data_IF_724883874529
#
_entry.id   IF_724883874529
#
_cell.length_a   1.000
_cell.length_b   1.000
_cell.length_c   1.000
_cell.angle_alpha   90.00
_cell.angle_beta   90.00
_cell.angle_gamma   90.00
#
_symmetry.space_group_name_H-M   'P 1'
#
loop_
_entity.id
_entity.type
_entity.pdbx_description
1 polymer ?
#
# COMPACT_ATOMS: atom_id res chain seq x y z
N UNK A 1 -27.75 1.59 -5.53
CA UNK A 1 -28.67 0.47 -4.30
C UNK A 1 -29.95 1.03 -4.34
N UNK A 2 -30.35 2.35 -4.71
CA UNK A 2 -31.84 2.50 -4.41
C UNK A 2 -32.35 1.88 -6.33
N UNK A 3 -31.49 2.40 -7.07
CA UNK A 3 -31.88 1.55 -8.31
C UNK A 3 -31.76 -0.16 -8.22
N UNK A 4 -30.95 -0.79 -7.36
CA UNK A 4 -31.08 -2.18 -7.31
C UNK A 4 -32.30 -2.97 -6.71
N UNK A 5 -32.99 -1.60 -5.51
CA UNK A 5 -34.23 -2.12 -4.68
C UNK A 5 -35.43 -2.18 -5.92
N UNK A 6 -35.00 -0.67 -7.03
CA UNK A 6 -35.99 -0.51 -7.68
C UNK A 6 -36.31 -1.60 -9.37
N UNK A 7 -35.30 -2.05 -9.08
CA UNK A 7 -34.94 -3.21 -10.12
C UNK A 7 -35.18 -4.17 -9.80
N UNK A 8 -35.29 -4.78 -8.46
CA UNK A 8 -35.58 -5.89 -8.04
C UNK A 8 -37.29 -5.87 -7.53
N UNK A 9 -37.89 -4.68 -7.85
CA UNK A 9 -39.35 -4.48 -7.57
C UNK A 9 -39.99 -4.64 -8.94
N UNK A 10 -39.21 -4.21 -9.99
CA UNK A 10 -39.67 -4.06 -11.39
C UNK A 10 -39.73 -5.76 -11.72
N UNK A 11 -38.46 -6.51 -11.84
CA UNK A 11 -37.89 -8.00 -12.02
C UNK A 11 -39.47 -9.24 -11.52
N UNK A 12 -39.59 -8.61 -9.64
CA UNK A 12 -40.55 -9.46 -9.30
C UNK A 12 -41.50 -9.47 -9.49
N UNK A 13 -42.37 -8.44 -10.75
CA UNK A 13 -43.45 -8.48 -11.52
C UNK A 13 -43.26 -8.90 -13.23
N UNK A 14 -42.27 -9.71 -13.25
CA UNK A 14 -42.13 -10.48 -14.27
C UNK A 14 -41.15 -11.60 -14.11
N UNK A 15 -40.90 -11.96 -12.99
CA UNK A 15 -40.36 -13.61 -12.84
C UNK A 15 -41.19 -14.32 -12.50
N UNK A 16 -42.18 -15.72 -13.57
CA UNK A 16 -42.39 -16.75 -13.70
C UNK A 16 -41.24 -17.50 -13.29
N UNK A 17 -42.25 -18.55 -11.93
CA UNK A 17 -41.48 -19.58 -11.15
C UNK A 17 -40.23 -20.26 -11.65
N UNK A 18 -39.27 -19.95 -11.43
CA UNK A 18 -38.03 -21.49 -11.69
C UNK A 18 -37.35 -21.47 -10.39
N UNK A 19 -37.79 -22.40 -9.40
CA UNK A 19 -36.90 -22.78 -8.14
C UNK A 19 -35.51 -24.06 -8.56
N UNK A 20 -34.54 -23.51 -8.11
CA UNK A 20 -33.73 -24.20 -7.62
C UNK A 20 -32.50 -23.31 -7.18
N UNK A 21 -32.20 -23.86 -6.22
CA UNK A 21 -31.51 -24.67 -4.88
C UNK A 21 -30.54 -23.03 -4.43
N UNK A 22 -30.95 -23.27 -2.88
CA UNK A 22 -29.69 -23.41 -2.34
C UNK A 22 -30.67 -23.13 -0.85
N UNK A 23 -30.66 -23.71 0.02
CA UNK A 23 -31.69 -23.88 1.49
C UNK A 23 -31.16 -22.98 2.60
N UNK A 24 -32.03 -21.72 2.81
CA UNK A 24 -31.49 -21.30 4.39
C UNK A 24 -30.85 -19.85 3.75
N UNK A 25 -31.85 -19.03 3.36
CA UNK A 25 -32.00 -17.84 3.74
C UNK A 25 -33.19 -17.28 3.06
N UNK A 26 -33.84 -17.14 4.14
CA UNK A 26 -35.05 -15.66 3.64
C UNK A 26 -36.20 -15.80 2.69
N UNK A 27 -37.58 -15.75 2.73
CA UNK A 27 -38.18 -15.09 1.64
C UNK A 27 -38.35 -13.96 1.04
N UNK A 28 -37.77 -13.89 -0.34
CA UNK A 28 -36.96 -12.88 -0.81
C UNK A 28 -37.43 -11.23 -1.17
N UNK A 29 -38.99 -11.44 -0.71
CA UNK A 29 -40.06 -10.36 -0.59
C UNK A 29 -39.85 -9.36 0.50
N UNK A 30 -39.44 -10.01 1.96
CA UNK A 30 -39.53 -9.30 2.90
C UNK A 30 -38.31 -8.93 3.20
N UNK A 31 -37.16 -9.45 2.40
CA UNK A 31 -35.86 -8.88 3.01
C UNK A 31 -35.58 -7.05 2.31
N UNK A 32 -36.25 -7.46 0.67
CA UNK A 32 -35.90 -6.00 -0.21
C UNK A 32 -36.63 -4.72 0.90
N UNK A 33 -37.85 -5.24 1.01
CA UNK A 33 -38.64 -4.10 2.24
C UNK A 33 -37.60 -3.53 3.21
N UNK A 34 -37.38 -4.46 4.16
CA UNK A 34 -36.33 -4.79 5.63
C UNK A 34 -35.00 -4.03 5.18
N UNK A 35 -34.32 -4.20 3.67
CA UNK A 35 -33.35 -3.22 3.18
C UNK A 35 -33.45 -1.92 2.71
N UNK A 36 -34.76 -1.82 2.12
CA UNK A 36 -35.87 -0.66 1.77
C UNK A 36 -35.89 0.48 2.99
N UNK A 37 -36.52 -0.20 3.91
CA UNK A 37 -36.79 0.97 5.76
C UNK A 37 -35.68 0.94 6.16
N UNK A 38 -34.46 -0.01 6.13
CA UNK A 38 -32.94 0.30 6.92
C UNK A 38 -32.45 1.19 6.01
N UNK A 39 -32.66 0.86 4.75
CA UNK A 39 -32.05 2.61 3.66
C UNK A 39 -32.80 3.31 3.75
N UNK A 40 -33.79 3.79 4.38
CA UNK A 40 -34.84 4.95 4.71
C UNK A 40 -34.07 5.66 6.08
N UNK A 41 -34.20 4.60 6.91
CA UNK A 41 -33.99 5.17 8.49
C UNK A 41 -32.23 5.70 8.53
N UNK A 42 -31.39 4.90 7.47
CA UNK A 42 -29.79 5.23 7.56
C UNK A 42 -30.30 6.50 6.53
N UNK A 43 -30.75 7.04 5.55
CA UNK A 43 -30.80 8.11 4.64
C UNK A 43 -31.45 9.80 6.58
N UNK A 44 -32.63 9.02 7.03
CA UNK A 44 -32.84 10.06 7.93
C UNK A 44 -31.50 10.16 8.66
N UNK A 45 -31.29 9.18 9.08
CA UNK A 45 -30.05 9.58 10.31
C UNK A 45 -28.88 10.47 9.85
N UNK A 46 -28.63 9.92 8.51
CA UNK A 46 -27.42 10.96 7.93
C UNK A 46 -28.30 12.48 7.86
N UNK A 47 -29.01 12.74 7.18
CA UNK A 47 -30.10 14.22 7.53
C UNK A 47 -30.06 14.93 8.67
N UNK A 48 -30.63 13.57 9.74
CA UNK A 48 -30.71 14.45 11.13
C UNK A 48 -29.13 14.91 11.52
N UNK A 49 -28.27 14.37 11.32
CA UNK A 49 -26.57 14.21 12.01
C UNK A 49 -26.09 15.58 10.90
N UNK A 50 -26.25 15.49 9.14
CA UNK A 50 -25.57 16.87 8.68
C UNK A 50 -26.64 17.87 9.19
N UNK A 51 -27.49 18.18 9.65
CA UNK A 51 -28.27 19.44 10.33
C UNK A 51 -28.21 19.51 11.55
N UNK A 52 -28.13 18.50 12.55
CA UNK A 52 -27.03 18.38 13.77
C UNK A 52 -25.94 19.84 13.69
N UNK A 53 -24.49 18.89 12.42
CA UNK A 53 -23.62 19.31 12.30
C UNK A 53 -23.37 20.93 12.30
N UNK A 54 -24.99 21.28 11.32
CA UNK A 54 -25.04 22.52 10.43
C UNK A 54 -25.36 23.54 11.85
N UNK A 55 -26.36 23.09 12.81
CA UNK A 55 -26.66 23.89 13.51
C UNK A 55 -26.23 24.05 14.62
N UNK A 56 -25.39 23.03 15.31
CA UNK A 56 -24.27 23.08 16.15
C UNK A 56 -23.25 23.97 16.69
N UNK A 57 -23.10 23.96 15.34
CA UNK A 57 -21.69 24.89 14.50
C UNK A 57 -20.20 24.38 15.26
N UNK A 58 -20.17 22.96 14.95
CA UNK A 58 -19.20 22.35 15.73
C UNK A 58 -17.83 22.48 14.77
N UNK A 59 -17.25 23.44 15.52
CA UNK A 59 -15.99 23.90 14.31
C UNK A 59 -14.68 22.93 14.71
N UNK A 60 -13.98 22.47 13.76
CA UNK A 60 -13.28 21.72 13.57
C UNK A 60 -12.07 22.70 13.53
N UNK A 61 -10.94 21.83 14.80
CA UNK A 61 -9.81 22.46 15.10
C UNK A 61 -8.57 22.67 13.63
N UNK A 62 -9.19 22.28 12.47
CA UNK A 62 -8.47 22.43 11.55
C UNK A 62 -9.61 23.13 10.03
N UNK A 63 -8.43 23.70 9.89
CA UNK A 63 -9.24 24.35 8.22
C UNK A 63 -8.57 24.63 7.13
N UNK A 64 -8.97 24.70 6.10
CA UNK A 64 -8.21 24.78 4.53
C UNK A 64 -7.96 26.25 4.37
N UNK A 65 -6.61 26.66 4.13
CA UNK A 65 -6.50 28.24 4.53
C UNK A 65 -6.28 28.33 2.74
N UNK A 66 -6.64 29.36 1.88
CA UNK A 66 -6.25 29.80 0.53
C UNK A 66 -5.43 30.62 0.38
N UNK A 67 -4.89 31.26 -0.77
CA UNK A 67 -3.93 32.51 -0.87
C UNK A 67 -4.41 32.87 -2.53
N UNK A 68 -4.22 34.19 -2.82
CA UNK A 68 -3.93 34.61 -4.30
C UNK A 68 -3.20 34.13 -5.46
N UNK A 69 -1.84 33.61 -3.92
CA UNK A 69 -1.10 33.80 -5.34
C UNK A 69 -0.37 32.19 -4.69
N UNK A 70 0.38 31.45 -5.77
CA UNK A 70 0.58 30.10 -5.04
C UNK A 70 2.09 30.78 -4.30
N UNK A 71 2.76 31.69 -4.55
CA UNK A 71 4.06 32.02 -3.95
C UNK A 71 3.90 32.47 -2.09
N UNK A 72 2.02 33.17 -1.82
CA UNK A 72 1.84 33.45 -0.38
C UNK A 72 1.81 32.28 0.18
N UNK A 73 1.08 31.47 -0.47
CA UNK A 73 0.76 30.09 0.00
C UNK A 73 2.24 29.37 0.57
N UNK A 74 3.07 28.98 -0.38
CA UNK A 74 4.21 28.21 -0.06
C UNK A 74 5.33 29.00 1.22
N UNK A 75 5.12 30.73 0.99
CA UNK A 75 5.53 31.36 2.05
C UNK A 75 5.03 31.03 3.47
N UNK A 76 3.43 31.23 3.49
CA UNK A 76 2.69 30.79 4.73
C UNK A 76 2.90 29.55 5.52
N UNK A 77 3.62 28.43 4.11
CA UNK A 77 3.82 26.66 5.08
C UNK A 77 4.92 26.97 5.17
N UNK A 78 6.41 27.29 4.84
CA UNK A 78 7.50 27.73 5.31
C UNK A 78 7.70 28.65 6.39
N UNK A 79 6.60 29.50 6.81
CA UNK A 79 6.99 30.14 8.11
C UNK A 79 6.48 30.13 9.45
N UNK A 80 6.91 29.91 10.74
CA UNK A 80 6.69 29.20 11.74
C UNK A 80 5.28 30.14 12.10
N UNK A 81 4.17 29.94 12.25
CA UNK A 81 3.26 31.13 12.69
C UNK A 81 3.00 31.19 14.09
N UNK A 82 3.32 30.36 14.78
CA UNK A 82 3.27 30.45 16.70
C UNK A 82 4.75 30.32 16.98
N UNK A 83 4.75 30.95 18.25
CA UNK A 83 5.93 30.72 19.38
C UNK A 83 5.75 29.85 19.68
N UNK A 84 4.87 28.67 19.79
CA UNK A 84 4.50 27.24 20.48
C UNK A 84 4.28 26.46 18.87
N UNK A 85 4.99 26.00 18.78
CA UNK A 85 5.23 24.76 17.49
C UNK A 85 4.29 24.03 17.93
N UNK A 86 3.28 23.58 18.76
CA UNK A 86 1.84 22.54 18.27
C UNK A 86 0.90 23.71 18.09
N UNK A 87 0.69 24.68 18.00
CA UNK A 87 0.01 25.27 17.32
C UNK A 87 -0.14 26.21 16.11
N UNK A 88 -0.99 26.22 15.50
CA UNK A 88 -1.36 26.72 13.67
C UNK A 88 -0.08 26.10 13.05
N UNK A 89 -0.12 24.84 13.45
CA UNK A 89 0.87 23.69 12.59
C UNK A 89 0.60 23.87 10.99
N UNK A 90 1.10 24.21 9.75
CA UNK A 90 0.64 24.17 8.39
C UNK A 90 0.98 23.02 8.38
N UNK A 91 0.01 22.89 7.28
CA UNK A 91 0.76 21.24 6.18
C UNK A 91 0.08 21.68 5.19
N UNK A 92 0.57 21.18 3.98
CA UNK A 92 0.35 21.25 2.68
C UNK A 92 -0.54 20.64 1.94
N UNK A 93 -1.84 21.43 2.18
CA UNK A 93 -3.23 20.48 1.66
C UNK A 93 -2.95 19.57 0.09
N UNK A 94 -3.43 18.18 0.64
CA UNK A 94 -3.61 17.45 -0.44
C UNK A 94 -4.38 17.60 -1.49
N UNK A 95 -4.30 16.88 -3.02
CA UNK A 95 -5.57 17.88 -3.62
C UNK A 95 -6.93 17.20 -2.97
N UNK A 96 -7.90 17.74 -3.46
CA UNK A 96 -9.27 17.26 -2.74
C UNK A 96 -9.90 15.90 -2.70
N UNK A 97 -9.22 15.16 -3.55
CA UNK A 97 -9.76 13.65 -3.87
C UNK A 97 -8.87 12.81 -3.55
N UNK A 98 -7.47 13.58 -2.46
CA UNK A 98 -6.46 12.59 -1.86
C UNK A 98 -6.76 12.67 -0.33
N UNK A 99 -7.86 13.95 -0.17
CA UNK A 99 -8.39 13.97 1.43
C UNK A 99 -8.99 12.97 2.26
N UNK A 100 -8.14 12.44 3.60
CA UNK A 100 -8.22 11.37 4.17
C UNK A 100 -9.02 12.36 5.25
N UNK A 101 -10.27 12.26 5.37
CA UNK A 101 -11.65 12.90 6.57
C UNK A 101 -11.37 12.83 7.83
N UNK A 102 -11.21 11.10 7.79
CA UNK A 102 -11.55 10.38 9.14
C UNK A 102 -10.20 11.11 10.21
N UNK A 103 -9.43 11.44 10.10
CA UNK A 103 -8.34 12.12 10.60
C UNK A 103 -7.84 14.09 10.69
N UNK A 104 -9.13 14.57 9.71
CA UNK A 104 -8.93 15.78 9.68
C UNK A 104 -8.34 16.64 10.60
N UNK A 105 -9.79 16.21 11.87
CA UNK A 105 -9.62 17.06 12.91
C UNK A 105 -9.19 16.51 14.17
N UNK A 106 -8.16 15.76 13.94
CA UNK A 106 -7.14 15.06 15.31
C UNK A 106 -6.44 15.48 15.32
N UNK A 107 -6.16 15.80 17.19
CA UNK A 107 -5.38 16.02 17.89
C UNK A 107 -3.67 15.67 17.35
N UNK A 108 -3.32 16.72 17.73
CA UNK A 108 -1.53 16.21 17.33
C UNK A 108 -0.99 15.20 18.47
N UNK A 109 -1.31 15.77 20.18
CA UNK A 109 -1.28 14.15 20.90
C UNK A 109 -1.15 12.96 20.41
N UNK A 110 -2.78 13.03 19.98
CA UNK A 110 -3.47 11.26 19.47
C UNK A 110 -2.35 10.92 18.36
N UNK A 111 -2.22 12.15 16.66
CA UNK A 111 -1.56 11.38 16.62
C UNK A 111 0.07 11.02 16.74
N UNK A 112 0.17 11.35 17.60
CA UNK A 112 1.70 10.94 17.93
C UNK A 112 1.73 9.70 18.73
N UNK A 113 0.61 9.83 19.41
CA UNK A 113 0.22 8.26 20.04
C UNK A 113 0.42 6.95 19.40
N UNK A 114 -0.70 7.75 18.42
CA UNK A 114 -1.26 6.54 17.24
C UNK A 114 0.13 6.04 16.19
N UNK A 115 1.04 6.84 15.78
CA UNK A 115 2.28 6.59 15.08
C UNK A 115 2.87 5.80 16.00
N UNK A 116 3.14 6.30 17.16
CA UNK A 116 3.97 5.46 18.37
C UNK A 116 3.22 3.74 18.53
N UNK A 117 2.34 4.01 18.81
CA UNK A 117 1.56 2.43 18.75
C UNK A 117 1.20 1.53 17.24
N UNK A 118 1.54 2.63 16.03
CA UNK A 118 1.38 1.34 14.93
C UNK A 118 3.00 1.16 15.00
N UNK A 119 3.89 1.82 15.36
CA UNK A 119 5.23 1.74 14.86
C UNK A 119 5.76 0.25 16.03
N UNK A 120 5.20 0.11 17.32
CA UNK A 120 5.53 -1.25 18.29
C UNK A 120 4.56 -2.08 17.14
N UNK A 121 3.19 -1.93 16.96
CA UNK A 121 2.31 -2.73 16.24
C UNK A 121 3.32 -3.33 15.09
N UNK A 122 3.51 -2.92 13.96
CA UNK A 122 4.39 -3.30 13.34
C UNK A 122 5.59 -4.29 13.46
N UNK A 123 6.56 -3.63 14.21
CA UNK A 123 7.52 -4.29 14.89
C UNK A 123 7.12 -5.80 15.90
N UNK A 124 6.08 -5.47 16.32
CA UNK A 124 5.84 -6.88 16.89
C UNK A 124 5.03 -8.10 16.22
N UNK A 125 4.49 -7.27 14.82
CA UNK A 125 3.90 -7.86 13.76
C UNK A 125 4.90 -9.01 12.54
N UNK A 126 6.31 -8.00 12.84
CA UNK A 126 7.29 -8.37 11.67
C UNK A 126 8.09 -9.50 12.44
N UNK A 127 7.94 -9.54 13.88
CA UNK A 127 8.51 -10.49 14.47
C UNK A 127 7.50 -12.06 14.79
N UNK A 128 6.50 -11.98 14.97
CA UNK A 128 5.47 -13.00 14.95
C UNK A 128 5.39 -13.25 13.61
N UNK A 129 5.64 -13.07 12.77
CA UNK A 129 5.81 -13.51 11.57
C UNK A 129 6.61 -14.13 10.79
N UNK A 130 7.70 -14.39 11.99
CA UNK A 130 8.76 -15.65 11.42
C UNK A 130 8.44 -16.59 12.01
N UNK A 131 7.11 -16.99 12.92
CA UNK A 131 6.35 -17.99 13.35
C UNK A 131 6.16 -18.85 12.26
N UNK A 132 5.32 -18.34 11.02
CA UNK A 132 4.86 -18.67 9.84
C UNK A 132 5.67 -19.26 8.90
N UNK A 133 7.02 -18.39 8.81
CA UNK A 133 8.31 -18.59 7.93
C UNK A 133 8.78 -20.01 8.23
N UNK A 134 9.26 -20.29 9.83
CA UNK A 134 9.64 -21.08 10.49
C UNK A 134 9.33 -22.36 10.09
N UNK A 135 7.36 -22.53 10.13
CA UNK A 135 6.87 -23.58 10.29
C UNK A 135 6.94 -23.83 8.89
N UNK A 136 7.06 -23.04 8.11
CA UNK A 136 6.83 -22.88 6.54
C UNK A 136 8.29 -23.83 6.43
N UNK A 137 9.25 -23.54 6.42
CA UNK A 137 10.94 -24.20 6.56
C UNK A 137 11.07 -25.71 7.29
N UNK A 138 9.99 -25.50 8.56
CA UNK A 138 9.86 -27.24 8.90
C UNK A 138 9.16 -28.09 8.37
N UNK A 139 7.92 -27.62 7.71
CA UNK A 139 7.40 -28.73 6.72
C UNK A 139 8.03 -28.58 5.36
N UNK A 140 9.06 -28.10 5.24
CA UNK A 140 9.45 -28.82 4.08
C UNK A 140 11.09 -29.64 4.73
N UNK A 141 11.32 -29.99 5.48
CA UNK A 141 12.26 -31.23 6.07
C UNK A 141 11.01 -31.81 6.93
N UNK A 142 11.15 -33.35 6.30
CA UNK A 142 10.43 -34.50 6.53
C UNK A 142 10.76 -34.72 7.99
N UNK A 143 12.24 -34.65 8.33
CA UNK A 143 12.25 -35.12 9.91
C UNK A 143 11.78 -34.52 10.88
N UNK A 144 12.02 -33.22 10.41
CA UNK A 144 11.04 -31.54 11.73
C UNK A 144 9.63 -32.19 11.47
N UNK A 145 9.00 -32.39 10.34
CA UNK A 145 7.64 -32.42 9.71
C UNK A 145 7.19 -33.60 10.97
N UNK A 146 7.58 -34.51 10.91
CA UNK A 146 7.41 -35.73 12.26
C UNK A 146 7.60 -35.50 13.39
N UNK A 147 8.10 -34.78 14.08
CA UNK A 147 8.56 -33.79 15.31
C UNK A 147 7.40 -32.89 15.55
N UNK A 148 7.00 -31.90 14.20
CA UNK A 148 5.86 -31.10 14.88
C UNK A 148 4.61 -31.14 15.02
N UNK A 149 4.67 -32.31 13.52
CA UNK A 149 2.53 -32.88 13.25
C UNK A 149 2.65 -33.81 13.67
N UNK A 150 3.01 -34.93 14.85
CA UNK A 150 2.70 -36.16 14.96
C UNK A 150 1.79 -37.01 14.32
N UNK A 151 0.33 -36.49 14.27
CA UNK A 151 -1.06 -36.87 13.97
C UNK A 151 -0.54 -37.10 11.91
N UNK A 152 0.32 -36.46 11.40
CA UNK A 152 0.72 -36.28 10.18
C UNK A 152 1.11 -37.43 9.06
N UNK A 153 1.84 -38.33 10.00
CA UNK A 153 2.26 -39.55 10.08
C UNK A 153 1.66 -40.12 9.19
N UNK A 154 0.84 -40.77 9.84
CA UNK A 154 -0.27 -41.64 9.04
C UNK A 154 -0.64 -41.24 7.78
N UNK A 155 -0.79 -39.83 7.86
CA UNK A 155 -1.52 -39.61 6.12
C UNK A 155 -0.15 -39.44 4.89
N UNK A 156 1.40 -39.31 5.73
CA UNK A 156 2.53 -39.09 4.86
C UNK A 156 3.09 -40.59 4.27
N UNK A 157 2.44 -41.69 4.64
CA UNK A 157 2.81 -42.71 4.02
C UNK A 157 2.97 -43.07 3.20
N UNK A 158 1.75 -42.55 1.76
CA UNK A 158 1.28 -42.16 0.61
C UNK A 158 2.29 -41.20 -0.09
N UNK A 159 2.92 -41.93 -0.67
CA UNK A 159 4.38 -41.32 -1.77
C UNK A 159 3.97 -39.75 -2.28
N UNK A 160 2.50 -40.03 -2.97
CA UNK A 160 2.25 -38.56 -3.45
C UNK A 160 2.06 -37.71 -2.65
N UNK A 161 1.20 -37.69 -1.81
CA UNK A 161 0.56 -36.67 -0.70
C UNK A 161 1.98 -36.16 0.25
N UNK A 162 2.98 -37.48 0.51
CA UNK A 162 3.87 -36.72 1.15
C UNK A 162 5.13 -35.80 -0.15
N UNK A 163 5.07 -35.81 -1.14
CA UNK A 163 5.61 -34.85 -2.30
C UNK A 163 5.05 -33.91 -2.09
N UNK A 164 3.62 -33.92 -2.59
CA UNK A 164 2.75 -32.33 -2.58
C UNK A 164 2.94 -31.98 -1.05
N UNK A 165 2.45 -32.46 0.18
CA UNK A 165 2.50 -31.58 1.16
C UNK A 165 4.30 -31.42 1.43
N UNK A 166 5.48 -31.53 1.26
CA UNK A 166 6.30 -31.14 1.66
C UNK A 166 7.39 -30.38 0.59
N UNK A 167 6.83 -30.64 -0.93
CA UNK A 167 6.84 -29.79 -2.12
C UNK A 167 6.37 -28.45 -2.62
N UNK A 168 4.85 -28.70 -2.62
CA UNK A 168 4.51 -27.57 -2.51
C UNK A 168 3.20 -26.79 -1.39
N UNK A 169 3.01 -27.38 -0.55
CA UNK A 169 1.82 -26.99 0.04
C UNK A 169 2.66 -25.52 1.35
N UNK A 170 4.32 -25.80 1.47
CA UNK A 170 4.84 -25.08 2.43
C UNK A 170 4.38 -23.26 1.69
N UNK A 171 5.25 -23.73 0.17
CA UNK A 171 5.33 -22.73 -0.40
C UNK A 171 3.73 -21.48 -0.73
N UNK A 172 2.96 -22.19 -0.59
CA UNK A 172 1.52 -21.66 -0.87
C UNK A 172 0.98 -21.17 0.55
N UNK A 173 1.49 -21.95 1.19
CA UNK A 173 1.06 -21.43 2.80
C UNK A 173 1.74 -19.88 2.87
N UNK A 174 2.84 -19.65 2.51
CA UNK A 174 3.85 -18.38 2.59
C UNK A 174 3.73 -17.69 1.94
N UNK A 175 2.99 -17.71 0.28
CA UNK A 175 2.49 -16.99 -0.74
C UNK A 175 1.42 -16.16 0.47
N UNK A 176 0.34 -17.18 0.21
CA UNK A 176 -0.96 -16.33 1.45
C UNK A 176 -0.60 -15.77 2.35
N UNK A 177 -0.07 -15.92 3.25
CA UNK A 177 0.50 -14.82 4.00
C UNK A 177 1.41 -14.13 3.42
N UNK A 178 2.13 -13.94 2.72
CA UNK A 178 2.73 -12.68 2.09
C UNK A 178 1.69 -11.62 1.47
N UNK A 179 0.96 -12.57 0.89
CA UNK A 179 -0.45 -11.41 -0.02
C UNK A 179 -1.05 -11.08 0.74
N UNK A 180 -0.89 -11.17 2.43
CA UNK A 180 -2.12 -10.66 3.35
C UNK A 180 -1.77 -9.14 4.14
N UNK A 181 -0.10 -9.26 3.58
CA UNK A 181 0.54 -8.29 4.05
C UNK A 181 0.76 -6.53 3.63
N UNK A 182 0.84 -6.67 2.25
CA UNK A 182 0.54 -5.45 2.13
C UNK A 182 -0.95 -3.95 2.70
N UNK A 183 -2.17 -5.53 2.44
CA UNK A 183 -3.65 -4.68 2.84
C UNK A 183 -3.47 -4.39 4.40
N UNK A 184 -2.59 -5.28 5.06
CA UNK A 184 -2.47 -5.08 6.53
C UNK A 184 -1.50 -3.72 7.13
N UNK A 185 -0.72 -3.69 6.32
CA UNK A 185 0.33 -2.67 6.73
C UNK A 185 -0.34 -1.23 6.11
N UNK A 186 -1.03 -1.51 4.65
CA UNK A 186 -1.93 0.18 4.51
C UNK A 186 -2.66 0.61 5.64
N UNK A 187 -3.82 -0.62 6.67
CA UNK A 187 -4.73 -0.61 7.35
C UNK A 187 -4.31 0.23 8.45
N UNK A 188 -2.85 -0.26 9.03
CA UNK A 188 -1.58 0.07 9.96
C UNK A 188 -1.46 1.76 9.82
N UNK A 189 -1.27 1.56 8.49
CA UNK A 189 -0.88 3.21 8.30
C UNK A 189 -1.83 4.57 8.37
N UNK A 190 -3.53 3.54 7.32
CA UNK A 190 -4.43 4.72 7.70
C UNK A 190 -4.60 5.26 8.86
N UNK A 191 -4.70 4.14 10.36
CA UNK A 191 -4.74 4.63 11.85
C UNK A 191 -3.42 5.50 12.39
N UNK A 192 -2.16 5.97 11.50
CA UNK A 192 -1.83 6.58 12.04
C UNK A 192 -1.88 8.41 12.26
N UNK A 193 -2.82 8.57 11.49
CA UNK A 193 -3.27 9.99 11.25
C UNK A 193 -2.86 10.88 10.26
N UNK A 194 -2.43 10.37 8.96
CA UNK A 194 -2.35 11.26 7.88
C UNK A 194 -3.58 12.03 7.16
N UNK A 195 -3.57 13.21 6.61
CA UNK A 195 -4.49 13.77 5.89
C UNK A 195 -4.64 13.40 4.80
N UNK A 196 -3.66 12.88 3.87
CA UNK A 196 -3.72 12.29 2.70
C UNK A 196 -3.98 10.63 2.68
N UNK A 197 -4.47 10.48 1.22
CA UNK A 197 -4.23 8.64 0.57
C UNK A 197 -2.68 8.67 0.34
N UNK A 198 -2.55 9.76 -0.48
CA UNK A 198 -0.99 9.12 -0.62
C UNK A 198 0.03 8.85 0.24
N UNK A 199 -0.06 10.12 1.42
CA UNK A 199 0.59 10.02 2.20
C UNK A 199 0.49 8.82 3.03
N UNK A 200 -0.68 7.75 3.13
CA UNK A 200 -1.20 6.65 3.85
C UNK A 200 -0.46 5.34 2.99
N UNK A 201 0.00 5.68 2.05
CA UNK A 201 -0.02 4.42 0.31
C UNK A 201 1.70 4.57 0.71
N UNK A 202 1.92 5.62 0.68
CA UNK A 202 3.47 6.26 1.06
C UNK A 202 4.17 5.40 2.16
N UNK A 203 3.70 5.23 3.23
CA UNK A 203 4.07 4.91 4.74
C UNK A 203 3.90 3.42 4.70
N UNK A 204 2.51 2.93 3.99
CA UNK A 204 2.41 1.62 3.99
C UNK A 204 3.70 0.89 2.92
N UNK A 205 4.18 2.16 1.67
CA UNK A 205 5.11 1.47 0.82
C UNK A 205 6.14 1.01 1.91
N UNK A 206 6.66 2.06 2.70
CA UNK A 206 7.84 1.73 3.37
C UNK A 206 7.74 0.61 4.55
N UNK A 207 6.84 0.54 5.32
CA UNK A 207 6.53 -0.39 6.10
C UNK A 207 6.65 -1.86 5.58
N UNK A 208 5.91 -2.27 4.26
CA UNK A 208 5.88 -3.41 3.64
C UNK A 208 7.35 -3.54 2.99
N UNK A 209 8.06 -2.68 2.77
CA UNK A 209 9.51 -2.92 1.87
C UNK A 209 10.48 -3.33 3.44
N UNK A 210 10.66 -2.41 4.69
CA UNK A 210 11.18 -2.65 5.68
C UNK A 210 11.08 -4.70 6.12
N UNK A 211 9.08 -4.79 6.23
CA UNK A 211 8.92 -6.27 6.69
C UNK A 211 9.37 -7.00 5.75
N UNK A 212 9.41 -6.98 4.08
CA UNK A 212 10.15 -7.58 3.22
C UNK A 212 11.29 -7.89 3.06
N UNK A 213 12.39 -7.11 3.22
CA UNK A 213 13.35 -6.91 3.89
C UNK A 213 13.87 -8.11 4.99
N UNK A 214 13.56 -7.84 6.03
CA UNK A 214 13.37 -8.67 7.40
C UNK A 214 12.94 -10.23 7.19
N UNK A 215 11.79 -10.35 6.88
CA UNK A 215 10.75 -11.54 7.02
C UNK A 215 11.29 -12.39 5.24
N UNK A 216 11.78 -12.03 4.52
CA UNK A 216 11.97 -12.74 3.19
C UNK A 216 13.59 -12.77 2.92
N UNK A 217 14.40 -11.72 3.36
CA UNK A 217 15.92 -11.57 3.13
C UNK A 217 16.62 -12.31 4.14
N UNK A 218 16.35 -11.30 5.33
CA UNK A 218 17.47 -11.73 7.04
C UNK A 218 16.54 -13.42 7.16
N UNK A 219 15.60 -13.06 7.21
CA UNK A 219 14.84 -14.35 7.48
C UNK A 219 15.59 -15.64 7.33
N UNK A 220 15.52 -15.52 5.97
CA UNK A 220 16.24 -16.79 5.24
C UNK A 220 17.85 -16.80 4.97
N UNK A 221 18.15 -15.81 5.00
CA UNK A 221 19.83 -15.94 5.06
C UNK A 221 20.24 -16.08 6.56
N UNK A 222 19.36 -16.29 7.70
CA UNK A 222 19.33 -16.60 9.07
C UNK A 222 18.69 -18.07 9.41
N UNK A 223 17.62 -18.82 8.63
CA UNK A 223 17.02 -19.74 8.38
C UNK A 223 17.30 -20.91 9.20
N UNK A 224 18.82 -21.05 9.96
CA UNK A 224 19.20 -22.58 10.07
C UNK A 224 18.96 -21.98 11.90
N UNK A 225 18.90 -21.02 12.32
CA UNK A 225 18.41 -20.28 13.63
C UNK A 225 17.97 -19.25 14.22
N UNK A 226 16.70 -19.09 14.30
CA UNK A 226 16.26 -17.93 14.99
C UNK A 226 16.54 -17.50 16.01
N UNK A 227 17.67 -18.25 17.13
CA UNK A 227 18.27 -17.76 18.17
C UNK A 227 19.12 -17.17 17.52
N UNK A 228 19.83 -17.59 16.11
CA UNK A 228 21.12 -16.94 15.53
C UNK A 228 21.08 -15.64 15.01
N UNK A 229 19.52 -15.21 14.81
CA UNK A 229 19.66 -13.92 13.89
C UNK A 229 19.85 -13.07 15.30
N UNK A 230 18.89 -13.27 16.38
CA UNK A 230 18.84 -12.50 18.00
C UNK A 230 20.31 -12.27 18.60
N UNK A 231 20.79 -13.39 18.33
CA UNK A 231 22.67 -13.51 19.00
C UNK A 231 23.55 -12.07 18.36
N UNK A 232 22.62 -12.37 16.65
CA UNK A 232 24.37 -11.84 15.86
C UNK A 232 23.58 -10.22 15.64
N UNK A 233 22.48 -9.64 16.34
CA UNK A 233 21.74 -8.46 17.16
C UNK A 233 22.50 -7.89 18.03
N UNK A 234 22.72 -9.04 18.70
CA UNK A 234 23.57 -8.75 20.66
C UNK A 234 25.04 -8.93 20.40
N UNK A 235 25.81 -9.43 19.46
CA UNK A 235 26.95 -9.01 18.54
C UNK A 235 27.60 -8.31 17.74
N UNK A 236 27.39 -6.39 17.61
CA UNK A 236 27.59 -6.46 16.36
C UNK A 236 28.65 -6.57 15.72
N UNK A 237 29.76 -6.94 16.19
CA UNK A 237 31.32 -7.11 15.54
C UNK A 237 31.08 -8.60 14.91
N UNK A 238 30.52 -9.42 14.97
CA UNK A 238 30.44 -10.32 14.30
C UNK A 238 29.13 -10.82 12.87
N UNK A 239 28.47 -9.14 12.56
CA UNK A 239 27.76 -9.44 11.86
C UNK A 239 28.42 -9.70 10.24
N UNK A 240 29.36 -9.09 9.68
CA UNK A 240 29.79 -8.76 8.43
C UNK A 240 30.25 -10.17 8.43
N UNK A 241 31.06 -11.09 9.11
CA UNK A 241 31.59 -12.28 8.89
C UNK A 241 30.22 -13.54 9.14
N UNK A 242 29.16 -13.42 9.47
CA UNK A 242 28.29 -13.98 9.39
C UNK A 242 27.45 -14.28 8.54
N UNK A 243 27.49 -12.80 7.97
CA UNK A 243 26.64 -12.59 6.67
C UNK A 243 27.10 -13.14 5.47
N UNK A 244 28.46 -12.97 5.87
CA UNK A 244 29.36 -13.38 4.67
C UNK A 244 29.54 -14.80 4.07
N UNK A 245 29.10 -15.76 5.20
CA UNK A 245 28.93 -17.13 5.04
C UNK A 245 27.31 -17.41 5.05
N UNK A 246 26.44 -16.56 5.40
CA UNK A 246 24.86 -17.33 5.28
C UNK A 246 24.57 -16.90 3.70
N UNK A 247 24.53 -15.27 3.55
CA UNK A 247 24.30 -14.64 2.43
C UNK A 247 24.45 -15.58 0.55
N UNK A 248 25.55 -16.10 0.75
CA UNK A 248 26.19 -16.80 -0.48
C UNK A 248 25.53 -18.25 -0.37
N UNK A 249 25.37 -19.10 0.80
CA UNK A 249 24.93 -20.27 1.02
C UNK A 249 22.99 -20.00 0.25
N UNK A 250 22.64 -18.99 0.40
CA UNK A 250 21.05 -18.95 -0.22
C UNK A 250 21.12 -18.39 -1.20
N UNK A 251 22.04 -18.49 -2.15
CA UNK A 251 21.89 -17.74 -3.77
C UNK A 251 20.92 -18.37 -4.35
N UNK A 252 21.09 -19.71 -4.48
CA UNK A 252 20.19 -20.57 -5.42
C UNK A 252 19.00 -20.15 -5.24
N UNK A 253 18.35 -20.16 -3.34
CA UNK A 253 17.28 -19.82 -3.39
C UNK A 253 16.56 -18.71 -3.77
N UNK A 254 17.39 -17.28 -3.54
CA UNK A 254 16.73 -16.45 -4.27
C UNK A 254 17.30 -16.18 -5.49
N UNK A 255 17.86 -17.19 -6.44
CA UNK A 255 17.51 -17.11 -7.88
C UNK A 255 16.63 -17.65 -8.35
N UNK A 256 15.99 -19.15 -7.58
CA UNK A 256 14.41 -19.37 -7.76
C UNK A 256 13.28 -18.48 -7.25
N UNK A 257 13.40 -17.94 -6.22
CA UNK A 257 12.70 -16.77 -5.94
C UNK A 257 12.03 -15.95 -7.02
N UNK A 258 13.00 -14.67 -7.29
CA UNK A 258 13.50 -14.06 -8.73
C UNK A 258 12.30 -14.93 -9.76
N UNK A 259 12.67 -15.95 -10.09
CA UNK A 259 12.21 -17.01 -11.14
C UNK A 259 10.95 -17.06 -11.35
N UNK A 260 10.49 -17.68 -9.78
CA UNK A 260 9.19 -18.80 -9.57
C UNK A 260 8.09 -17.16 -9.11
N UNK A 261 8.59 -16.35 -7.75
CA UNK A 261 7.62 -15.04 -7.30
C UNK A 261 8.13 -13.85 -8.59
N UNK A 262 9.08 -13.35 -8.74
CA UNK A 262 8.92 -12.58 -9.76
C UNK A 262 8.34 -12.40 -11.03
N UNK A 263 8.73 -13.96 -11.75
CA UNK A 263 8.00 -13.96 -13.21
C UNK A 263 6.55 -14.34 -12.90
N UNK A 264 5.48 -14.77 -12.10
CA UNK A 264 4.38 -15.26 -11.92
C UNK A 264 3.68 -14.32 -11.40
N UNK A 265 4.61 -13.36 -10.69
CA UNK A 265 3.86 -11.98 -10.06
C UNK A 265 3.55 -11.20 -11.32
N UNK A 266 4.25 -10.94 -11.84
CA UNK A 266 4.33 -9.92 -13.02
C UNK A 266 3.40 -10.53 -14.01
N UNK A 267 3.32 -11.65 -14.66
CA UNK A 267 2.33 -12.38 -15.24
C UNK A 267 1.07 -12.52 -14.67
N UNK A 268 0.62 -12.73 -13.13
CA UNK A 268 -0.33 -12.41 -12.37
C UNK A 268 -0.89 -10.96 -12.49
N UNK A 269 -0.16 -9.80 -12.88
CA UNK A 269 -0.66 -8.83 -13.03
C UNK A 269 -0.76 -8.41 -14.28
N UNK A 270 -0.62 -8.85 -15.19
CA UNK A 270 -0.69 -8.54 -16.76
C UNK A 270 -2.83 -9.66 -16.95
N UNK A 271 -2.81 -10.58 -16.54
CA UNK A 271 -4.15 -11.65 -16.57
C UNK A 271 -4.55 -10.75 -15.52
N UNK A 272 -4.43 -9.73 -14.39
CA UNK A 272 -5.48 -9.44 -13.08
C UNK A 272 -6.11 -10.61 -12.94
N UNK A 273 -5.85 -11.83 -12.38
CA UNK A 273 -6.28 -12.73 -11.73
C UNK A 273 -7.08 -12.81 -10.63
N UNK A 274 -6.86 -11.67 -9.53
CA UNK A 274 -7.60 -11.69 -8.47
C UNK A 274 -9.12 -10.64 -8.82
N UNK A 275 -8.83 -9.38 -9.85
CA UNK A 275 -9.66 -8.63 -9.86
C UNK A 275 -10.89 -9.65 -10.92
N UNK A 276 -10.42 -10.41 -11.96
CA UNK A 276 -10.87 -11.39 -12.91
C UNK A 276 -11.97 -12.22 -12.13
N UNK A 277 -11.37 -12.51 -11.48
CA UNK A 277 -12.16 -13.89 -10.88
C UNK A 277 -13.01 -13.17 -9.72
N UNK A 278 -12.95 -11.94 -8.90
CA UNK A 278 -13.88 -11.27 -8.42
C UNK A 278 -14.97 -10.86 -8.99
N UNK A 279 -14.78 -10.41 -10.32
CA UNK A 279 -15.30 -9.48 -11.33
C UNK A 279 -16.89 -10.77 -12.13
N UNK A 280 -15.73 -12.18 -12.39
CA UNK A 280 -16.95 -12.78 -12.94
C UNK A 280 -17.82 -13.82 -11.55
N UNK A 281 -17.76 -13.31 -9.88
CA UNK A 281 -18.23 -13.83 -9.19
C UNK A 281 -19.46 -12.36 -9.06
N UNK A 282 -19.20 -11.47 -9.18
CA UNK A 282 -19.88 -10.32 -8.90
C UNK A 282 -20.65 -10.05 -9.79
N UNK A 283 -20.20 -10.26 -11.44
CA UNK A 283 -21.46 -9.86 -12.30
C UNK A 283 -22.28 -10.14 -12.34
N UNK A 284 -22.86 -11.59 -11.86
CA UNK A 284 -24.34 -12.16 -11.66
C UNK A 284 -25.37 -11.31 -10.83
N UNK A 285 -23.92 -10.47 -9.65
CA UNK A 285 -24.90 -10.08 -8.72
C UNK A 285 -24.96 -8.36 -9.15
N UNK A 286 -24.49 -8.05 -10.12
CA UNK A 286 -23.95 -6.22 -10.41
C UNK A 286 -25.19 -5.90 -11.36
N UNK A 287 -25.73 -4.60 -11.43
CA UNK A 287 -26.39 -3.92 -12.43
C UNK A 287 -25.66 -3.51 -13.28
N UNK A 288 -26.65 -2.97 -14.69
CA UNK A 288 -25.67 -2.70 -16.00
C UNK A 288 -25.43 -1.32 -15.78
N UNK A 289 -25.89 -0.99 -14.81
CA UNK A 289 -25.95 0.89 -14.21
C UNK A 289 -24.77 1.49 -13.11
N UNK A 290 -24.12 0.41 -12.47
CA UNK A 290 -23.13 0.29 -11.64
C UNK A 290 -22.23 1.13 -12.53
N UNK A 291 -22.08 2.14 -11.89
CA UNK A 291 -20.41 2.99 -12.89
C UNK A 291 -19.25 2.57 -12.42
N UNK A 292 -18.74 2.08 -13.50
CA UNK A 292 -17.25 1.16 -13.29
C UNK A 292 -16.47 1.79 -12.88
N UNK A 293 -15.72 1.75 -11.60
CA UNK A 293 -15.06 2.46 -10.71
C UNK A 293 -13.70 1.86 -11.11
N UNK A 294 -13.01 2.95 -11.72
CA UNK A 294 -11.83 2.57 -12.53
C UNK A 294 -11.01 2.38 -11.43
N UNK A 295 -10.07 1.10 -11.46
CA UNK A 295 -8.90 0.38 -10.75
C UNK A 295 -7.81 1.62 -10.43
N UNK A 296 -7.50 1.83 -8.94
CA UNK A 296 -6.02 2.73 -9.28
C UNK A 296 -4.91 2.28 -8.53
N UNK A 297 -3.67 2.46 -9.59
CA UNK A 297 -2.24 1.90 -8.88
C UNK A 297 -2.47 1.33 -7.21
N UNK A 298 -1.71 0.15 -7.26
CA UNK A 298 -1.90 0.18 -5.74
C UNK A 298 -0.15 0.04 -5.30
N UNK A 299 0.23 1.07 -5.20
CA UNK A 299 1.64 1.95 -4.71
C UNK A 299 2.51 1.06 -3.91
N UNK A 300 1.30 1.00 -2.19
CA UNK A 300 1.86 0.32 -1.49
C UNK A 300 2.60 -0.96 -1.50
N UNK A 301 1.97 -1.58 -2.15
CA UNK A 301 2.05 -3.45 -2.99
C UNK A 301 3.74 -3.47 -3.87
N UNK A 302 3.50 -2.30 -5.14
CA UNK A 302 4.13 -2.82 -6.07
C UNK A 302 5.68 -2.03 -6.17
N UNK A 303 5.53 -0.97 -5.20
CA UNK A 303 7.17 -0.29 -5.33
C UNK A 303 8.21 -1.36 -4.53
N UNK A 304 7.50 -1.73 -3.23
CA UNK A 304 8.17 -1.96 -2.07
C UNK A 304 9.24 -3.92 -3.12
N UNK A 305 7.69 -4.68 -3.65
CA UNK A 305 8.51 -5.54 -4.29
C UNK A 305 9.46 -5.18 -5.60
N UNK A 306 9.34 -4.35 -6.13
CA UNK A 306 10.77 -3.88 -7.08
C UNK A 306 12.07 -3.33 -6.13
N UNK A 307 11.80 -2.71 -5.27
CA UNK A 307 12.92 -2.19 -4.75
C UNK A 307 13.34 -3.56 -4.31
N UNK A 308 12.91 -4.27 -3.59
CA UNK A 308 13.37 -5.41 -2.87
C UNK A 308 14.00 -6.52 -3.88
N UNK A 309 13.20 -6.52 -5.31
CA UNK A 309 14.43 -7.31 -6.53
C UNK A 309 15.68 -6.73 -6.74
N UNK A 310 15.80 -5.32 -6.52
CA UNK A 310 17.14 -4.38 -6.63
C UNK A 310 17.81 -4.62 -5.63
N UNK A 311 17.37 -4.53 -4.64
CA UNK A 311 18.25 -5.43 -3.30
C UNK A 311 18.39 -6.61 -3.40
N UNK A 312 18.05 -7.46 -3.90
CA UNK A 312 18.82 -8.96 -4.26
C UNK A 312 19.55 -8.54 -5.34
N UNK A 313 19.46 -7.82 -6.65
CA UNK A 313 20.49 -7.37 -7.02
C UNK A 313 22.07 -6.84 -7.37
N UNK A 314 21.49 -6.22 -6.20
CA UNK A 314 22.76 -5.04 -5.86
C UNK A 314 23.64 -6.58 -4.34
N UNK A 315 22.86 -6.86 -3.86
CA UNK A 315 23.62 -7.97 -2.95
C UNK A 315 24.04 -9.22 -3.60
N UNK A 316 23.79 -9.66 -4.72
CA UNK A 316 24.39 -11.09 -5.06
C UNK A 316 24.49 -10.80 -6.35
N UNK A 317 25.18 -9.69 -6.94
CA UNK A 317 25.59 -9.48 -8.46
C UNK A 317 27.08 -10.06 -8.72
N UNK A 318 28.02 -9.38 -7.19
CA UNK A 318 29.18 -10.44 -7.52
C UNK A 318 29.23 -11.73 -6.59
N UNK A 319 27.97 -12.02 -6.19
CA UNK A 319 27.82 -13.67 -5.20
C UNK A 319 27.96 -14.43 -6.35
N UNK A 320 26.82 -13.96 -6.73
CA UNK A 320 26.37 -15.32 -7.29
C UNK A 320 25.52 -14.58 -9.16
N UNK A 321 26.29 -14.25 -10.05
CA UNK A 321 26.47 -13.13 -10.81
C UNK A 321 25.10 -14.00 -11.99
N UNK A 322 24.73 -15.20 -11.95
CA UNK A 322 23.65 -15.84 -12.81
C UNK A 322 22.62 -15.30 -11.99
N UNK A 323 22.08 -14.69 -11.33
CA UNK A 323 21.03 -13.59 -10.56
C UNK A 323 20.42 -12.48 -11.71
N UNK A 324 21.35 -12.11 -12.08
CA UNK A 324 21.49 -10.99 -12.72
C UNK A 324 20.65 -11.05 -14.37
N UNK A 325 21.03 -12.10 -15.33
CA UNK A 325 20.06 -12.62 -16.19
C UNK A 325 18.46 -12.54 -15.83
N UNK A 326 18.27 -13.46 -14.91
CA UNK A 326 16.90 -13.68 -14.48
C UNK A 326 15.92 -12.37 -13.84
N UNK A 327 17.17 -11.57 -12.99
CA UNK A 327 16.48 -10.29 -12.55
C UNK A 327 16.23 -9.02 -13.91
N UNK A 328 16.92 -9.09 -15.24
CA UNK A 328 16.85 -8.25 -16.09
C UNK A 328 15.51 -8.32 -16.80
N UNK A 329 15.49 -10.00 -17.19
CA UNK A 329 14.12 -10.73 -17.87
C UNK A 329 13.52 -9.98 -16.80
N UNK A 330 13.03 -10.07 -15.51
CA UNK A 330 11.97 -9.31 -14.82
C UNK A 330 11.74 -8.04 -14.89
N UNK A 331 12.82 -7.15 -14.80
CA UNK A 331 12.23 -5.98 -14.77
C UNK A 331 12.24 -5.55 -16.66
N UNK A 332 12.46 -6.01 -17.52
CA UNK A 332 11.92 -5.93 -19.16
C UNK A 332 10.47 -6.41 -19.22
N UNK A 333 9.96 -7.70 -18.66
CA UNK A 333 8.83 -7.86 -18.81
C UNK A 333 8.13 -7.04 -17.68
N UNK A 334 8.55 -6.09 -16.58
CA UNK A 334 7.54 -5.64 -15.76
C UNK A 334 7.40 -4.25 -16.63
N UNK A 335 8.38 -3.71 -17.17
CA UNK A 335 8.48 -2.53 -17.88
C UNK A 335 7.03 -2.61 -18.94
N UNK A 336 7.79 -3.72 -20.07
CA UNK A 336 6.12 -3.63 -20.91
C UNK A 336 4.87 -3.90 -20.02
N UNK A 337 4.85 -4.93 -19.11
CA UNK A 337 3.17 -4.93 -18.60
C UNK A 337 2.90 -3.80 -17.79
N UNK A 338 3.85 -3.18 -16.83
CA UNK A 338 3.01 -2.10 -16.07
C UNK A 338 2.84 -0.82 -17.03
N UNK A 339 3.38 -0.44 -18.03
CA UNK A 339 3.20 0.72 -19.62
C UNK A 339 2.25 0.19 -19.96
N UNK A 340 1.37 -1.25 -19.83
CA UNK A 340 0.21 -1.71 -20.53
C UNK A 340 -0.81 -1.05 -19.94
N UNK A 341 -0.87 -1.62 -18.63
CA UNK A 341 -1.47 -1.22 -17.50
C UNK A 341 -1.95 0.43 -17.33
N UNK A 342 -0.45 0.98 -17.36
CA UNK A 342 -0.73 2.39 -16.74
C UNK A 342 -1.99 3.45 -17.79
N UNK A 343 -1.27 2.55 -19.25
CA UNK A 343 -2.17 3.25 -20.40
C UNK A 343 -3.38 2.83 -20.88
N UNK A 344 -4.17 1.83 -20.44
CA UNK A 344 -5.41 0.69 -20.50
C UNK A 344 -6.07 0.06 -19.36
N UNK A 345 -5.38 0.35 -18.21
CA UNK A 345 -6.07 -0.29 -17.04
C UNK A 345 -6.44 0.64 -15.92
N UNK A 346 -5.38 1.52 -15.42
CA UNK A 346 -4.95 2.03 -14.23
C UNK A 346 -5.34 3.73 -14.06
N UNK A 347 -6.38 4.26 -13.79
CA UNK A 347 -5.98 5.62 -13.41
C UNK A 347 -5.81 6.03 -11.94
N UNK A 348 -4.69 7.36 -12.00
CA UNK A 348 -4.26 7.50 -11.12
C UNK A 348 -5.36 8.31 -10.48
N UNK A 349 -5.20 8.00 -8.76
CA UNK A 349 -6.46 8.45 -8.13
C UNK A 349 -6.19 9.98 -7.32
N UNK A 350 -4.75 10.03 -7.44
CA UNK A 350 -4.30 11.21 -7.08
C UNK A 350 -2.63 11.52 -7.53
N UNK A 351 -2.07 12.65 -7.55
CA UNK A 351 -1.34 13.54 -7.81
C UNK A 351 0.32 13.34 -6.51
N UNK A 352 1.05 12.34 -6.75
CA UNK A 352 2.30 12.67 -5.92
C UNK A 352 3.44 13.30 -5.94
N UNK A 353 3.50 14.12 -7.43
CA UNK A 353 4.95 14.98 -7.86
C UNK A 353 5.64 14.03 -7.47
N UNK A 354 5.74 12.60 -7.78
CA UNK A 354 7.26 11.70 -7.53
C UNK A 354 7.38 11.88 -5.90
N UNK A 355 7.09 12.06 -4.56
CA UNK A 355 7.02 12.26 -3.75
C UNK A 355 7.53 10.85 -2.61
N UNK A 356 7.48 9.45 -3.63
CA UNK A 356 7.84 8.10 -3.58
C UNK A 356 9.41 8.62 -4.32
N UNK A 357 10.27 8.83 -5.05
CA UNK A 357 11.24 9.12 -4.96
C UNK A 357 12.54 9.11 -4.14
N UNK A 358 12.42 9.26 -3.03
CA UNK A 358 13.60 9.55 -1.88
C UNK A 358 13.24 8.33 -0.98
N UNK A 359 11.90 7.58 -1.18
CA UNK A 359 12.01 5.78 -0.71
C UNK A 359 12.79 5.10 -1.50
N UNK A 360 12.26 5.36 -2.70
CA UNK A 360 13.10 4.30 -3.95
C UNK A 360 15.22 4.76 -3.61
N UNK A 361 15.51 6.35 -3.68
CA UNK A 361 16.80 6.39 -3.70
C UNK A 361 17.40 5.70 -2.18
N UNK A 362 16.95 6.13 -1.01
CA UNK A 362 17.55 5.34 0.34
C UNK A 362 17.07 3.87 0.30
N UNK A 363 16.39 3.32 -0.43
CA UNK A 363 16.32 2.01 -0.28
C UNK A 363 17.60 1.32 -1.41
N UNK A 364 17.88 2.09 -2.25
CA UNK A 364 19.08 1.89 -3.59
C UNK A 364 20.77 1.85 -2.12
N UNK A 365 20.60 3.05 -1.73
CA UNK A 365 21.21 3.33 -0.87
C UNK A 365 21.91 2.33 0.65
N UNK A 366 20.44 2.02 0.99
CA UNK A 366 20.42 0.82 2.20
C UNK A 366 21.12 -0.67 1.12
N UNK A 367 20.61 -0.84 0.24
CA UNK A 367 21.03 -2.26 -0.77
C UNK A 367 22.73 -2.01 -0.91
N UNK A 368 22.88 -0.51 -1.17
CA UNK A 368 24.75 -0.96 -1.58
C UNK A 368 25.40 -1.02 -0.46
N UNK A 369 24.93 -0.42 1.03
CA UNK A 369 26.13 -0.45 1.84
C UNK A 369 25.57 -1.62 2.67
N UNK A 370 24.54 -2.33 2.37
CA UNK A 370 24.05 -3.81 3.20
C UNK A 370 25.72 -4.62 2.27
N UNK A 371 25.59 -4.74 0.60
CA UNK A 371 26.19 -5.17 0.07
C UNK A 371 27.82 -4.70 0.29
N UNK A 372 27.79 -3.80 0.66
CA UNK A 372 29.68 -3.56 0.99
C UNK A 372 29.73 -4.21 2.20
N UNK A 373 29.07 -4.04 3.42
CA UNK A 373 29.20 -4.78 4.46
C UNK A 373 29.42 -6.51 4.48
N UNK A 374 28.45 -7.14 3.54
CA UNK A 374 28.43 -8.67 3.16
C UNK A 374 29.91 -8.79 2.34
N UNK A 375 30.35 -7.78 1.55
CA UNK A 375 31.90 -7.83 0.75
C UNK A 375 32.75 -7.40 1.97
N UNK A 376 33.10 -6.46 2.70
CA UNK A 376 34.37 -6.56 3.49
C UNK A 376 34.28 -7.85 4.58
N UNK A 377 32.67 -8.80 5.21
CA UNK A 377 32.94 -9.72 5.73
C UNK A 377 33.53 -10.61 4.86
N UNK A 378 33.40 -10.91 3.68
CA UNK A 378 33.65 -11.99 2.76
C UNK A 378 35.20 -11.70 2.55
N UNK A 379 35.60 -10.64 2.13
CA UNK A 379 37.51 -10.42 2.14
C UNK A 379 38.07 -11.12 3.45
N UNK A 380 37.48 -10.28 4.44
CA UNK A 380 37.87 -10.58 5.85
C UNK A 380 37.93 -11.85 5.98
N UNK A 381 37.10 -12.69 5.83
CA UNK A 381 37.28 -14.33 6.09
C UNK A 381 37.56 -15.35 4.92
N UNK A 382 37.96 -14.51 3.61
CA UNK A 382 39.25 -15.42 3.05
C UNK A 382 40.23 -14.84 2.85
N UNK A 383 40.96 -14.16 3.93
CA UNK A 383 42.34 -13.43 4.80
C UNK A 383 42.65 -12.93 3.61
N UNK A 384 42.13 -11.70 2.61
CA UNK A 384 42.39 -10.87 1.55
C UNK A 384 42.51 -9.88 2.39
N UNK A 385 43.35 -9.34 2.78
CA UNK A 385 43.97 -8.20 3.51
C UNK A 385 43.35 -7.06 2.69
N UNK A 386 43.93 -6.98 1.47
CA UNK A 386 44.21 -5.76 0.92
C UNK A 386 43.21 -5.29 -0.15
N UNK A 387 42.15 -6.71 -0.32
CA UNK A 387 40.84 -6.72 -0.88
C UNK A 387 39.70 -5.72 0.26
N UNK A 388 40.17 -6.08 1.62
CA UNK A 388 39.27 -5.70 2.78
C UNK A 388 39.44 -4.63 3.26
N UNK A 389 40.97 -4.08 3.25
CA UNK A 389 41.20 -3.09 3.33
C UNK A 389 40.95 -1.68 2.47
N UNK A 390 40.48 -1.92 1.40
CA UNK A 390 40.30 -0.90 0.26
C UNK A 390 38.74 -0.99 -0.02
N UNK A 391 38.23 -2.08 0.62
CA UNK A 391 36.29 -2.34 0.17
C UNK A 391 36.12 -1.14 1.92
N UNK A 392 36.46 -1.34 2.74
CA UNK A 392 36.21 -0.85 4.02
C UNK A 392 35.83 0.72 4.24
N UNK A 393 36.48 1.41 3.41
CA UNK A 393 35.77 2.82 3.22
C UNK A 393 34.81 3.29 2.06
N UNK A 394 33.92 2.30 1.57
CA UNK A 394 33.20 2.34 0.46
C UNK A 394 31.88 2.36 1.42
N UNK A 395 31.62 1.98 2.52
CA UNK A 395 29.99 1.98 3.21
C UNK A 395 30.26 3.67 3.62
N UNK A 396 31.11 4.19 3.88
CA UNK A 396 31.34 5.42 4.89
C UNK A 396 31.18 6.34 3.54
N UNK A 397 32.10 6.06 2.17
CA UNK A 397 31.86 7.22 0.77
C UNK A 397 30.71 6.80 0.35
N UNK A 398 29.78 5.61 0.93
CA UNK A 398 28.28 5.78 0.01
C UNK A 398 27.36 6.48 1.35
N UNK A 399 27.30 6.33 2.49
CA UNK A 399 26.74 7.47 3.03
C UNK A 399 27.12 8.30 3.11
N UNK A 400 28.74 9.59 3.13
CA UNK A 400 28.94 11.01 2.59
C UNK A 400 27.96 11.18 1.28
N UNK A 401 28.12 10.46 0.37
CA UNK A 401 27.06 10.78 -0.86
C UNK A 401 25.74 10.71 -0.82
N UNK A 402 25.20 9.85 -0.24
CA UNK A 402 23.96 9.94 0.72
C UNK A 402 23.36 11.17 1.42
N UNK A 403 23.99 11.41 2.40
CA UNK A 403 24.05 12.81 3.03
C UNK A 403 24.19 14.10 2.38
N UNK A 404 24.70 13.77 0.95
CA UNK A 404 25.19 15.10 0.24
C UNK A 404 23.87 15.16 -0.71
N UNK A 405 23.48 14.26 -1.21
CA UNK A 405 22.05 13.75 -2.08
C UNK A 405 20.93 14.68 -1.19
N UNK A 406 21.03 13.88 0.33
CA UNK A 406 19.62 14.49 1.06
C UNK A 406 19.71 16.08 1.61
N UNK A 407 21.05 16.37 1.37
CA UNK A 407 21.06 17.95 1.64
C UNK A 407 20.82 18.52 0.47
N UNK A 408 21.54 18.44 -0.91
CA UNK A 408 21.45 18.97 -2.21
C UNK A 408 19.69 18.71 -2.70
N UNK A 409 19.07 17.75 -2.98
CA UNK A 409 18.00 17.39 -3.87
C UNK A 409 16.91 16.74 -2.95
N UNK A 410 17.01 16.49 -1.84
CA UNK A 410 15.94 16.18 -0.84
C UNK A 410 14.99 17.33 -1.04
N UNK A 411 15.52 18.97 -0.75
CA UNK A 411 14.32 19.95 -0.40
C UNK A 411 13.41 19.54 -1.82
N UNK A 412 14.12 19.67 -2.78
CA UNK A 412 13.65 19.95 -4.31
C UNK A 412 11.57 18.78 -3.79
N UNK A 413 11.93 17.76 -3.24
CA UNK A 413 10.51 17.14 -3.03
C UNK A 413 9.61 17.23 -1.88
N UNK A 414 10.27 18.50 -0.99
CA UNK A 414 9.84 18.77 -0.15
C UNK A 414 9.06 20.34 -0.44
N UNK A 415 9.43 20.99 -1.53
CA UNK A 415 9.12 22.26 -1.72
C UNK A 415 9.28 22.72 -3.21
N UNK A 416 8.48 23.56 -3.53
CA UNK A 416 8.71 24.18 -4.50
C UNK A 416 9.68 25.49 -4.78
N UNK A 417 10.14 25.86 -5.89
CA UNK A 417 11.16 26.75 -6.23
C UNK A 417 10.08 28.08 -6.07
N UNK A 418 10.91 28.92 -5.56
CA UNK A 418 10.14 30.63 -5.30
C UNK A 418 9.75 30.92 -7.03
N UNK A 419 10.99 30.65 -7.33
CA UNK A 419 11.14 30.98 -8.94
C UNK A 419 9.75 30.91 -9.99
N UNK A 420 9.81 29.59 -9.69
CA UNK A 420 8.97 28.67 -10.74
C UNK A 420 7.43 28.93 -9.98
N UNK A 421 7.23 29.02 -8.45
CA UNK A 421 6.06 29.68 -8.36
C UNK A 421 5.84 31.32 -8.67
N UNK A 422 6.74 32.02 -8.51
CA UNK A 422 6.63 33.24 -9.33
C UNK A 422 6.19 33.35 -10.86
N UNK A 423 7.09 32.55 -11.54
CA UNK A 423 6.34 32.53 -12.97
C UNK A 423 5.09 31.97 -13.05
N UNK A 424 4.74 31.02 -12.32
CA UNK A 424 3.04 30.24 -12.39
C UNK A 424 2.61 31.63 -11.84
N UNK A 425 2.61 32.33 -11.13
CA UNK A 425 1.60 33.50 -10.35
C UNK A 425 1.41 34.46 -11.89
N UNK A 426 2.49 34.78 -12.10
CA UNK A 426 2.54 35.51 -13.74
C UNK A 426 1.59 34.96 -14.75
N UNK A 427 1.90 33.56 -14.84
CA UNK A 427 0.99 33.18 -15.89
C UNK A 427 -0.35 32.88 -15.37
N UNK A 428 -0.42 33.05 -13.97
CA UNK A 428 -2.48 33.30 -13.76
C UNK A 428 -2.82 34.40 -13.72
N UNK A 429 -2.33 35.43 -13.64
CA UNK A 429 -2.56 36.95 -13.37
C UNK A 429 -3.11 36.96 -14.98
N UNK A 430 -2.78 36.51 -16.24
CA UNK A 430 -2.88 36.48 -17.17
C UNK A 430 -3.86 35.78 -17.99
N UNK A 431 -4.48 34.61 -17.32
CA UNK A 431 -5.18 33.64 -17.60
C UNK A 431 -6.69 34.36 -17.08
N UNK A 432 -7.79 34.48 -17.87
CA UNK A 432 -9.28 34.70 -17.67
C UNK A 432 -9.99 33.60 -16.71
N UNK A 433 -9.31 32.24 -16.90
CA UNK A 433 -10.33 30.93 -16.12
C UNK A 433 -10.10 30.57 -14.90
N UNK A 434 -9.01 32.19 -14.25
CA UNK A 434 -8.78 32.20 -12.71
C UNK A 434 -9.85 32.27 -11.83
N UNK A 435 -10.74 33.48 -12.39
CA UNK A 435 -12.07 34.16 -11.70
C UNK A 435 -12.79 32.50 -11.10
N UNK A 436 -13.39 32.23 -12.31
CA UNK A 436 -14.04 30.41 -12.37
C UNK A 436 -13.18 29.20 -11.73
N UNK A 437 -11.75 29.39 -11.65
CA UNK A 437 -11.32 28.95 -10.54
C UNK A 437 -11.44 29.38 -9.45
N UNK A 438 -11.27 30.46 -8.67
CA UNK A 438 -11.40 30.85 -7.41
C UNK A 438 -13.21 30.62 -6.47
N UNK A 439 -14.03 30.67 -7.53
CA UNK A 439 -15.31 30.50 -7.30
C UNK A 439 -15.41 28.69 -7.21
N UNK A 440 -14.65 28.04 -7.94
CA UNK A 440 -14.92 26.22 -7.73
C UNK A 440 -14.29 25.91 -6.47
N UNK A 441 -12.91 26.84 -6.03
CA UNK A 441 -11.99 26.37 -4.88
C UNK A 441 -12.53 26.68 -3.83
N UNK A 442 -13.58 27.45 -3.33
CA UNK A 442 -14.04 27.90 -2.06
C UNK A 442 -15.30 25.91 -2.14
N UNK A 443 -15.62 25.33 -3.36
CA UNK A 443 -16.84 24.24 -2.95
C UNK A 443 -15.57 23.17 -3.06
N UNK A 444 -14.22 23.20 -3.45
CA UNK A 444 -13.75 22.20 -3.36
C UNK A 444 -13.62 21.09 -2.49
N UNK A 445 -12.94 22.09 -1.61
CA UNK A 445 -12.65 20.81 -0.17
C UNK A 445 -14.12 21.08 0.67
N UNK A 446 -14.81 20.53 0.27
CA UNK A 446 -16.56 19.93 1.24
C UNK A 446 -15.97 19.14 1.12
N UNK A 447 -16.53 18.56 2.76
CA UNK A 447 -16.53 16.93 3.35
C UNK A 447 -17.47 16.11 2.41
N UNK A 448 -16.83 15.30 1.72
CA UNK A 448 -18.24 14.31 0.98
C UNK A 448 -19.37 13.98 1.66
N UNK A 449 -19.21 14.11 3.48
CA UNK A 449 -20.79 13.53 4.31
C UNK A 449 -21.47 14.97 4.41
N UNK A 450 -21.14 16.29 3.87
CA UNK A 450 -22.13 17.49 4.04
C UNK A 450 -22.67 17.55 2.91
N UNK A 451 -21.87 16.83 1.74
CA UNK A 451 -22.91 17.09 0.34
C UNK A 451 -24.12 16.47 0.78
N UNK A 452 -25.32 17.33 -0.99
CA UNK A 452 -26.83 16.55 -0.31
C UNK A 452 -26.48 15.68 -1.25
N UNK A 453 -27.12 14.19 -0.54
CA UNK A 453 -27.16 12.97 -0.83
C UNK A 453 -28.17 13.22 -2.69
N UNK A 454 -27.06 13.17 -3.47
CA UNK A 454 -27.16 13.48 -4.82
C UNK A 454 -28.15 11.81 -5.29
N UNK A 455 -29.64 11.81 -5.51
CA UNK A 455 -29.94 10.64 -5.88
C UNK A 455 -29.41 10.52 -7.63
N UNK A 456 -29.14 10.10 -8.64
CA UNK A 456 -29.72 10.18 -9.86
C UNK A 456 -31.28 9.86 -10.11
N UNK A 457 -31.52 10.89 -9.67
CA UNK A 457 -33.24 11.15 -10.15
C UNK A 457 -33.56 10.91 -11.63
N UNK A 458 -33.74 9.60 -11.26
CA UNK A 458 -35.34 8.69 -12.62
C UNK A 458 -35.76 9.71 -12.85
N UNK A 459 -36.06 10.07 -14.28
CA UNK A 459 -36.94 11.21 -14.56
C UNK A 459 -38.44 10.39 -14.87
N UNK A 460 -38.79 9.75 -14.18
CA UNK A 460 -40.09 8.76 -14.57
C UNK A 460 -41.04 9.33 -13.24
N UNK A 461 -41.23 10.46 -13.24
CA UNK A 461 -42.50 10.78 -12.23
C UNK A 461 -43.58 11.09 -13.29
N UNK A 462 -44.20 9.85 -14.00
CA UNK A 462 -45.23 9.92 -14.97
C UNK A 462 -46.32 9.81 -14.14
N UNK A 463 -46.50 9.89 -12.85
CA UNK A 463 -48.02 9.47 -11.90
C UNK A 463 -47.64 10.99 -11.01
N UNK A 464 -48.27 12.03 -10.90
CA UNK A 464 -48.53 12.61 -10.45
C UNK A 464 -50.05 12.97 -10.86
N UNK A 465 -51.15 12.53 -9.81
CA UNK A 465 -52.12 12.97 -10.26
C UNK A 465 -52.64 14.67 -10.75
N UNK A 466 -53.14 14.95 -12.01
CA UNK A 466 -53.71 16.12 -11.75
C UNK A 466 -54.77 16.64 -10.92
N UNK A 467 -54.36 17.64 -9.97
CA UNK A 467 -56.02 17.97 -9.63
C UNK A 467 -55.48 19.55 -10.31
N UNK A 468 -56.36 19.32 -11.10
CA UNK A 468 -57.15 20.68 -11.57
C UNK A 468 -57.65 22.12 -10.65
N UNK A 469 -57.47 22.91 -10.98
CA UNK A 469 -57.58 24.08 -10.28
C UNK A 469 -59.02 24.63 -11.49
N UNK A 470 -60.22 24.41 -10.57
CA UNK A 470 -61.27 25.10 -10.69
C UNK A 470 -62.23 25.22 -9.37
#
# INVERSE_FOLDING_TARGET
>A
MYKRVTQLRSDSTQQKNTQRGFPGLFSRKNSVIYYEKKLEDIEENVRLKQLEASLAGEEARAAFVFFKSRFGAATAFHLQQSVNPTHWITELAPEPHDVYWPFFSESFMRRWISKLVVVLVCTTFTIVFLIPVVIVQGLTNLNQLEILFPFLTSILTIKFFSQIVTGYLPSLILQLFLKLVPPAMEFLSSIQGYISHSDIEMSASRKVLWFTVWNVFFATVFSGSILSMFNTLLDPKNIPGKLAVAVPAQASFFITYVVTQGWTSVSSELFRVIPFIFSWITRPFTSQDDEFEVPSTPYHKDIPRVLFFGLLGITYFFLAPLILPFLLAYFCLAYIIFRNQFINVYAPKYDTAGKFWPIIHNSMIFSLVLMHIIAVGIFALKKLSLASTLTMPLPVLTLLFNEYCRKRFLPIFVAYSAESLKKKDRQDQNDATMTQFYENLVNAYKDPALLPIQHSQNNDNLRSPLISQA
#
